data_IF_915195714399
#
_entry.id   IF_915195714399
#
_cell.length_a   1.000
_cell.length_b   1.000
_cell.length_c   1.000
_cell.angle_alpha   90.00
_cell.angle_beta   90.00
_cell.angle_gamma   90.00
#
_symmetry.space_group_name_H-M   'P 1'
#
loop_
_entity.id
_entity.type
_entity.pdbx_description
1 polymer ?
#
# COMPACT_ATOMS: atom_id res chain seq x y z
N UNK A 1 -3.61 18.13 -5.66
CA UNK A 1 -2.25 17.65 -6.42
C UNK A 1 -1.70 17.31 -5.18
N UNK A 2 -1.35 18.92 -4.72
CA UNK A 2 -0.08 18.74 -3.55
C UNK A 2 -0.63 17.62 -2.56
N UNK A 3 -1.61 17.67 -1.64
CA UNK A 3 -1.54 17.05 -1.03
C UNK A 3 -1.49 15.43 -1.24
N UNK A 4 -2.86 15.32 -2.41
CA UNK A 4 -2.67 13.62 -2.86
C UNK A 4 -1.15 13.37 -3.03
N UNK A 5 -0.06 13.73 -3.90
CA UNK A 5 1.34 13.55 -4.01
C UNK A 5 1.47 12.98 -2.38
N UNK A 6 1.19 13.45 -1.54
CA UNK A 6 2.47 13.61 -0.35
C UNK A 6 1.62 12.30 0.47
N UNK A 7 0.34 12.58 0.15
CA UNK A 7 -0.58 10.97 0.98
C UNK A 7 0.23 9.57 -0.06
N UNK A 8 -0.02 9.71 -1.09
CA UNK A 8 1.11 8.86 -2.02
C UNK A 8 2.24 8.47 -1.57
N UNK A 9 2.83 9.32 -1.36
CA UNK A 9 4.52 9.34 -0.78
C UNK A 9 4.58 8.75 0.05
N UNK A 10 3.88 9.12 1.41
CA UNK A 10 3.70 8.86 2.71
C UNK A 10 3.38 7.39 3.09
N UNK A 11 2.17 6.74 2.22
CA UNK A 11 1.69 5.53 1.94
C UNK A 11 3.16 4.22 1.32
N UNK A 12 3.87 5.01 -0.05
CA UNK A 12 4.69 4.39 -0.25
C UNK A 12 5.87 4.04 0.76
N UNK A 13 6.07 5.21 1.10
CA UNK A 13 7.30 4.94 2.42
C UNK A 13 7.24 4.25 3.69
N UNK A 14 5.97 4.17 4.12
CA UNK A 14 5.41 3.03 4.86
C UNK A 14 5.50 1.89 4.70
N UNK A 15 4.61 1.56 3.01
CA UNK A 15 4.93 -0.10 2.58
C UNK A 15 6.25 -0.70 2.68
N UNK A 16 7.48 0.51 1.93
CA UNK A 16 9.02 -0.03 1.99
C UNK A 16 9.24 -0.16 3.27
N UNK A 17 8.75 0.89 4.83
CA UNK A 17 9.35 0.24 6.00
C UNK A 17 8.67 -1.12 6.49
N UNK A 18 7.46 -1.37 6.20
CA UNK A 18 6.93 -2.54 6.55
C UNK A 18 7.59 -3.93 5.95
N UNK A 19 7.80 -3.93 4.66
CA UNK A 19 8.94 -4.50 4.05
C UNK A 19 10.01 -4.53 4.34
N UNK A 20 10.94 -3.89 4.54
CA UNK A 20 12.20 -4.22 5.33
C UNK A 20 11.80 -4.53 6.62
N UNK A 21 11.15 -3.98 7.71
CA UNK A 21 10.87 -4.50 9.34
C UNK A 21 10.36 -6.94 8.88
N UNK A 22 9.50 -7.00 7.66
CA UNK A 22 9.20 -8.15 7.49
C UNK A 22 10.72 -9.13 7.53
N UNK A 23 11.31 -8.50 5.85
CA UNK A 23 12.74 -8.87 5.82
C UNK A 23 13.52 -9.33 7.08
N UNK A 24 13.94 -8.19 7.95
CA UNK A 24 14.19 -8.09 9.43
C UNK A 24 13.85 -9.24 9.94
N UNK A 25 12.76 -9.69 10.38
CA UNK A 25 12.13 -10.57 11.09
C UNK A 25 12.35 -12.03 10.80
N UNK A 26 11.94 -12.18 9.14
CA UNK A 26 12.28 -13.16 8.28
C UNK A 26 13.74 -13.70 8.18
N UNK A 27 14.99 -12.84 8.34
CA UNK A 27 15.86 -13.41 8.93
C UNK A 27 16.65 -14.11 10.32
N UNK A 28 15.41 -13.67 11.33
CA UNK A 28 15.72 -14.30 12.62
C UNK A 28 15.89 -15.68 12.71
N UNK A 29 14.58 -16.59 11.85
CA UNK A 29 14.29 -17.96 11.89
C UNK A 29 14.23 -18.60 10.86
N UNK A 30 14.90 -20.01 10.34
CA UNK A 30 14.37 -20.54 9.13
C UNK A 30 12.67 -20.66 8.52
N UNK A 31 11.89 -21.04 9.80
CA UNK A 31 10.63 -21.28 9.92
C UNK A 31 10.03 -19.83 8.56
N UNK A 32 10.26 -18.66 9.45
CA UNK A 32 10.02 -17.02 9.14
C UNK A 32 10.36 -16.76 7.82
N UNK A 33 11.68 -17.62 7.67
CA UNK A 33 11.76 -16.69 5.71
C UNK A 33 10.87 -17.33 5.15
N UNK A 34 10.41 -18.30 5.04
CA UNK A 34 9.28 -19.11 3.83
C UNK A 34 8.20 -18.36 3.82
N UNK A 35 8.12 -17.66 5.07
CA UNK A 35 6.34 -16.87 5.27
C UNK A 35 7.15 -14.91 4.20
N UNK A 36 8.30 -14.96 4.64
CA UNK A 36 9.05 -13.58 4.43
C UNK A 36 8.14 -12.95 2.94
N UNK A 37 8.33 -13.72 1.37
CA UNK A 37 7.61 -13.97 0.12
C UNK A 37 6.47 -13.78 0.09
N UNK A 38 5.29 -14.69 0.73
CA UNK A 38 4.15 -14.47 0.42
C UNK A 38 3.38 -12.55 1.29
N UNK A 39 4.39 -12.86 3.01
CA UNK A 39 3.90 -11.35 3.07
C UNK A 39 4.47 -10.23 2.76
N UNK A 40 5.55 -10.08 1.64
CA UNK A 40 5.84 -9.13 1.23
C UNK A 40 4.69 -9.16 0.18
N UNK A 41 4.31 -9.52 -0.72
CA UNK A 41 3.61 -10.06 -2.15
C UNK A 41 2.47 -9.31 -1.33
N UNK A 42 1.62 -10.08 -0.54
CA UNK A 42 0.70 -9.25 0.51
C UNK A 42 0.12 -7.92 0.32
N UNK A 43 1.74 -7.18 0.94
CA UNK A 43 1.84 -6.07 1.27
C UNK A 43 1.62 -5.20 -0.39
N UNK A 44 2.07 -5.74 -0.99
CA UNK A 44 2.37 -5.03 -2.25
C UNK A 44 1.50 -5.30 -3.21
N UNK A 45 0.42 -6.04 -3.15
CA UNK A 45 -0.64 -6.04 -3.63
C UNK A 45 -2.03 -4.98 -3.22
N UNK A 46 -1.88 -5.38 -1.44
CA UNK A 46 -2.49 -4.32 -0.92
C UNK A 46 -2.63 -2.84 -1.38
N UNK A 47 -1.19 -2.50 -0.91
CA UNK A 47 -0.80 -0.89 -1.69
C UNK A 47 -1.31 -1.14 -3.22
N UNK A 48 -1.19 -1.68 -4.31
CA UNK A 48 -1.42 -2.03 -5.25
C UNK A 48 -2.62 -1.20 -5.77
N UNK A 49 -3.37 -2.44 -5.14
CA UNK A 49 -5.40 -2.30 -4.82
C UNK A 49 -5.71 -0.59 -4.28
N UNK A 50 -5.11 -0.63 -3.05
CA UNK A 50 -4.85 1.03 -2.57
C UNK A 50 -5.07 1.86 -3.12
N UNK A 51 -3.96 2.10 -4.07
CA UNK A 51 -3.69 2.98 -4.52
C UNK A 51 -4.14 3.66 -6.07
N UNK A 52 -4.44 2.62 -6.68
CA UNK A 52 -5.53 2.34 -7.86
C UNK A 52 -6.86 3.07 -7.79
N UNK A 53 -7.49 2.34 -6.29
CA UNK A 53 -8.77 2.95 -6.13
C UNK A 53 -8.85 4.43 -5.52
N UNK A 54 -7.25 4.89 -4.81
CA UNK A 54 -7.31 6.44 -4.66
C UNK A 54 -7.49 7.09 -5.75
N UNK A 55 -6.49 6.53 -6.35
CA UNK A 55 -5.82 7.64 -7.81
C UNK A 55 -7.82 7.86 -8.59
N UNK A 56 -7.92 6.97 -8.53
CA UNK A 56 -9.75 7.28 -9.85
C UNK A 56 -10.31 8.09 -8.60
N UNK A 57 -10.25 8.65 -7.54
CA UNK A 57 -10.94 9.39 -6.87
C UNK A 57 -10.41 10.88 -6.58
N UNK A 58 -9.60 10.94 -6.97
CA UNK A 58 -8.67 12.18 -6.60
C UNK A 58 -9.35 13.45 -7.90
N UNK A 59 -10.00 12.83 -9.13
CA UNK A 59 -10.53 13.80 -10.09
C UNK A 59 -11.57 13.03 -10.62
N UNK A 60 -12.82 12.79 -10.30
CA UNK A 60 -13.67 12.09 -10.42
C UNK A 60 -14.68 12.62 -11.74
N UNK A 61 -14.56 11.66 -12.84
CA UNK A 61 -15.20 11.78 -14.16
C UNK A 61 -16.66 12.39 -13.77
N UNK A 62 -17.30 12.03 -12.72
CA UNK A 62 -18.94 11.57 -12.45
C UNK A 62 -18.70 12.21 -10.70
N UNK A 63 -19.65 13.10 -10.78
CA UNK A 63 -20.07 13.38 -9.10
C UNK A 63 -21.37 12.65 -8.70
N UNK A 64 -20.96 12.20 -6.94
CA UNK A 64 -22.33 11.68 -6.70
C UNK A 64 -23.35 12.45 -7.09
N UNK A 65 -24.79 11.56 -7.00
CA UNK A 65 -25.89 12.13 -7.39
C UNK A 65 -26.16 12.68 -6.03
N UNK A 66 -26.44 13.60 -5.10
CA UNK A 66 -27.60 13.51 -3.64
C UNK A 66 -28.56 14.07 -4.46
N UNK A 67 -29.52 12.86 -3.49
CA UNK A 67 -31.00 12.83 -3.80
C UNK A 67 -31.55 12.93 -2.52
N UNK A 68 -31.73 14.48 -2.07
CA UNK A 68 -32.66 15.24 -0.77
C UNK A 68 -33.81 14.35 -0.26
#
# INVERSE_FOLDING_TARGET
MMRDFIIILIGTIKLVVLIALSIKLATKDNKTNEMCIPVIGAFVFMWVTWIVTYISQIHPFILPEIVK
#
